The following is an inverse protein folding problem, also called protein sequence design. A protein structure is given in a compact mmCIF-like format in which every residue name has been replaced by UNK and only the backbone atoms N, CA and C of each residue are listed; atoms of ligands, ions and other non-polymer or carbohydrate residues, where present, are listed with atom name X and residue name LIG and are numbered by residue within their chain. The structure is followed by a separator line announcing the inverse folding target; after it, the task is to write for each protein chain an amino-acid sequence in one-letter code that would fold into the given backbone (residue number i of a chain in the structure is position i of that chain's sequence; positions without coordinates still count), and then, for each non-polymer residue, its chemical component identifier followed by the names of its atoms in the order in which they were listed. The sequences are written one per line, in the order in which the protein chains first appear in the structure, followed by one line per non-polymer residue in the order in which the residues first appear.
data_IF_245595639371
#
_entry.id   IF_245595639371
#
_cell.length_a   1.000
_cell.length_b   1.000
_cell.length_c   1.000
_cell.angle_alpha   90.00
_cell.angle_beta   90.00
_cell.angle_gamma   90.00
#
_symmetry.space_group_name_H-M   'P 1'
#
loop_
_entity.id
_entity.type
_entity.pdbx_description
1 polymer ?
#
# COMPACT_ATOMS: atom_id res chain seq x y z
N UNK A 1 -13.32 18.59 -5.99
CA UNK A 1 -11.79 18.23 -6.62
C UNK A 1 -10.69 19.19 -6.80
N UNK A 2 -10.54 20.71 -5.93
CA UNK A 2 -9.74 21.67 -5.32
C UNK A 2 -10.09 22.02 -3.54
N UNK A 3 -9.64 21.14 -2.75
CA UNK A 3 -9.29 21.48 -1.72
C UNK A 3 -7.83 21.38 -1.00
N UNK A 4 -7.91 21.26 0.56
CA UNK A 4 -6.94 20.78 0.86
C UNK A 4 -5.75 19.60 0.68
N UNK A 5 -6.81 18.65 0.95
CA UNK A 5 -5.70 17.08 0.36
C UNK A 5 -5.94 16.77 -0.95
N UNK A 6 -6.46 17.72 -2.27
CA UNK A 6 -6.33 17.85 -3.59
C UNK A 6 -5.06 17.30 -4.20
N UNK A 7 -3.84 18.04 -3.71
CA UNK A 7 -2.53 17.49 -4.18
C UNK A 7 -2.12 16.35 -3.71
N UNK A 8 -2.71 15.28 -2.79
CA UNK A 8 -2.49 14.28 -1.92
C UNK A 8 -3.09 13.40 -3.01
N UNK A 9 -4.44 13.18 -3.10
CA UNK A 9 -5.34 13.01 -4.19
C UNK A 9 -4.88 12.50 -5.78
N UNK A 10 -4.58 13.96 -6.08
CA UNK A 10 -3.81 13.79 -7.82
C UNK A 10 -2.48 13.03 -7.76
N UNK A 11 -1.44 13.14 -6.93
CA UNK A 11 0.12 13.17 -6.79
C UNK A 11 0.19 11.84 -6.25
N UNK A 12 -0.24 11.20 -5.53
CA UNK A 12 -0.10 10.04 -4.14
C UNK A 12 -1.42 8.95 -5.05
N UNK A 13 -2.33 8.84 -5.12
CA UNK A 13 -3.31 8.40 -5.36
C UNK A 13 -3.47 7.78 -6.88
N UNK A 14 -3.84 8.82 -8.01
CA UNK A 14 -3.70 8.88 -8.94
C UNK A 14 -3.06 8.31 -9.91
N UNK A 15 -1.60 9.49 -9.70
CA UNK A 15 -0.47 9.08 -10.71
C UNK A 15 0.20 8.06 -10.25
N UNK A 16 0.82 7.93 -8.75
CA UNK A 16 1.51 7.09 -7.78
C UNK A 16 1.21 5.63 -8.06
N UNK A 17 -0.62 5.65 -7.55
CA UNK A 17 -1.28 4.61 -7.42
C UNK A 17 -1.97 3.76 -8.48
N UNK A 18 -2.00 4.57 -9.24
CA UNK A 18 -2.74 4.12 -10.71
C UNK A 18 -2.06 4.54 -11.73
N UNK A 19 -2.07 5.49 -12.43
CA UNK A 19 -1.04 5.75 -13.71
C UNK A 19 0.19 5.24 -14.04
N UNK A 20 1.09 5.35 -12.88
CA UNK A 20 2.18 4.48 -13.12
C UNK A 20 2.48 3.34 -12.91
N UNK A 21 1.94 2.60 -12.40
CA UNK A 21 1.44 0.99 -12.29
C UNK A 21 1.40 0.69 -13.41
N UNK A 22 -0.25 1.32 -13.72
CA UNK A 22 -0.95 0.91 -14.88
C UNK A 22 0.13 0.92 -16.24
N UNK A 23 0.99 2.23 -16.43
CA UNK A 23 1.80 2.07 -17.67
C UNK A 23 2.77 1.22 -17.40
N UNK A 24 3.44 0.69 -16.40
CA UNK A 24 4.34 -0.19 -16.25
C UNK A 24 3.77 -1.79 -16.95
N UNK A 25 2.57 -2.01 -16.02
CA UNK A 25 2.12 -3.12 -16.48
C UNK A 25 1.81 -3.19 -17.61
N UNK A 26 1.53 -2.81 -18.25
CA UNK A 26 0.82 -2.76 -19.54
C UNK A 26 1.82 -2.43 -21.02
N UNK A 27 3.19 -1.91 -20.72
CA UNK A 27 4.31 -2.02 -21.47
C UNK A 27 4.45 -3.49 -21.86
N UNK A 28 4.89 -3.59 -23.04
CA UNK A 28 5.61 -5.14 -23.36
C UNK A 28 6.69 -5.80 -22.72
N UNK A 29 6.71 -6.89 -22.79
CA UNK A 29 8.29 -7.31 -21.70
C UNK A 29 8.75 -7.00 -20.24
N UNK A 30 7.46 -7.75 -19.30
CA UNK A 30 7.37 -7.80 -17.94
C UNK A 30 8.58 -8.92 -17.22
N UNK A 31 9.31 -7.56 -16.48
CA UNK A 31 10.06 -8.06 -15.93
C UNK A 31 9.92 -8.50 -14.33
N UNK A 32 10.69 -9.07 -13.57
CA UNK A 32 10.39 -9.17 -12.29
C UNK A 32 10.21 -8.02 -11.22
N UNK A 33 11.70 -7.22 -11.72
CA UNK A 33 11.75 -5.99 -11.57
C UNK A 33 10.67 -5.35 -11.63
N UNK A 34 9.97 -4.97 -12.43
CA UNK A 34 8.98 -4.06 -12.92
C UNK A 34 7.49 -4.48 -12.52
N UNK A 35 7.55 -5.71 -12.19
CA UNK A 35 6.64 -5.93 -11.38
C UNK A 35 6.07 -5.85 -9.79
N UNK A 36 7.54 -5.63 -9.55
CA UNK A 36 7.62 -5.73 -7.85
C UNK A 36 7.58 -4.32 -7.56
N UNK A 37 8.57 -3.61 -8.79
CA UNK A 37 8.62 -1.94 -8.69
C UNK A 37 6.57 -1.21 -8.75
N UNK A 38 5.87 -2.19 -9.52
CA UNK A 38 4.18 -1.57 -9.98
C UNK A 38 3.20 -2.22 -8.75
N UNK A 39 4.00 -3.10 -7.75
CA UNK A 39 3.30 -3.82 -6.59
C UNK A 39 3.69 -2.76 -5.73
N UNK A 40 4.50 -2.48 -5.34
CA UNK A 40 5.64 -1.51 -4.34
C UNK A 40 4.03 0.06 -4.50
N UNK A 41 4.90 0.53 -5.59
CA UNK A 41 3.71 1.56 -5.56
C UNK A 41 2.15 1.86 -5.11
N UNK A 42 1.62 0.40 -6.00
CA UNK A 42 0.10 0.08 -5.83
C UNK A 42 0.09 -0.10 -4.54
N UNK A 43 0.61 -0.45 -3.60
CA UNK A 43 0.72 -0.22 -2.06
C UNK A 43 0.64 1.17 -1.44
N UNK A 44 1.79 1.52 -1.76
CA UNK A 44 1.94 3.20 -1.57
C UNK A 44 0.89 3.66 -1.56
N UNK A 45 0.13 3.72 -3.19
CA UNK A 45 -0.66 4.68 -3.56
C UNK A 45 -1.94 4.17 -2.45
N UNK A 46 -2.35 3.01 -1.95
CA UNK A 46 -3.74 2.62 -1.53
C UNK A 46 -3.50 2.95 0.26
N UNK A 47 -2.35 3.22 0.61
CA UNK A 47 -1.51 3.87 2.26
C UNK A 47 -2.14 4.94 1.69
N UNK A 48 -1.45 5.90 0.96
CA UNK A 48 -2.09 7.41 0.77
C UNK A 48 -3.81 7.79 0.59
N UNK A 49 -4.41 6.58 -0.11
CA UNK A 49 -5.99 6.62 0.21
C UNK A 49 -6.46 6.65 1.62
N UNK A 50 -6.46 5.54 2.24
CA UNK A 50 -6.35 4.94 3.25
C UNK A 50 -6.02 6.48 4.44
N UNK A 51 -5.14 7.15 4.02
CA UNK A 51 -4.34 8.52 4.87
C UNK A 51 -5.69 9.59 4.93
N UNK A 52 -5.97 9.79 3.40
CA UNK A 52 -6.71 10.92 3.13
C UNK A 52 -8.05 10.61 3.75
N UNK A 53 -8.77 9.23 3.43
CA UNK A 53 -9.44 9.23 3.92
C UNK A 53 -10.08 9.11 5.51
N UNK A 54 -8.81 8.78 6.39
CA UNK A 54 -8.74 8.97 8.01
C UNK A 54 -9.03 10.54 7.96
N UNK A 55 -7.89 11.44 7.56
CA UNK A 55 -7.86 12.85 7.46
C UNK A 55 -9.15 13.49 7.31
N UNK A 56 -9.82 13.06 6.32
CA UNK A 56 -11.00 13.38 5.71
C UNK A 56 -12.65 13.37 6.37
N UNK A 57 -12.56 11.85 7.29
CA UNK A 57 -13.10 12.11 8.38
C UNK A 57 -13.00 12.55 9.80
N UNK A 58 -12.08 13.08 9.96
CA UNK A 58 -11.61 14.20 11.00
C UNK A 58 -12.12 15.84 10.71
N UNK A 59 -12.15 16.06 9.07
CA UNK A 59 -12.27 17.56 8.71
C UNK A 59 -13.51 17.46 8.80
N UNK A 60 -14.21 17.00 8.44
CA UNK A 60 -15.97 17.20 8.45
C UNK A 60 -16.63 16.20 9.04
N UNK A 61 -16.67 16.97 10.94
CA UNK A 61 -17.14 15.63 12.09
C UNK A 61 -18.58 15.99 12.26
N UNK A 62 -19.71 14.73 12.70
CA UNK A 62 -20.87 14.59 11.99
C UNK A 62 -21.20 15.54 13.36
N UNK A 63 -20.74 16.20 14.21
CA UNK A 63 -21.45 16.90 15.68
C UNK A 63 -21.30 18.02 15.64
N UNK A 64 -22.21 19.20 15.56
CA UNK A 64 -22.42 20.34 15.26
C UNK A 64 -21.63 21.06 16.65
N UNK A 65 -20.73 21.93 16.60
CA UNK A 65 -20.16 22.48 17.66
C UNK A 65 -18.59 21.53 17.55
N UNK A 66 -18.14 20.43 16.87
CA UNK A 66 -16.65 20.40 16.96
C UNK A 66 -15.96 20.98 16.44
N UNK A 67 -14.46 21.06 16.84
CA UNK A 67 -13.52 21.85 16.26
C UNK A 67 -12.88 21.32 15.06
N UNK A 68 -11.98 21.51 14.09
CA UNK A 68 -11.40 20.96 12.68
C UNK A 68 -10.26 20.72 13.76
N UNK A 69 -10.16 18.78 13.52
CA UNK A 69 -8.73 18.90 14.29
C UNK A 69 -7.70 18.92 13.08
N UNK A 70 -6.79 19.55 13.03
CA UNK A 70 -5.47 19.16 12.08
C UNK A 70 -5.06 18.01 12.56
N UNK A 71 -4.78 17.01 11.58
CA UNK A 71 -4.09 15.84 12.17
C UNK A 71 -2.68 15.79 11.50
N UNK A 72 -1.31 15.97 12.24
CA UNK A 72 -0.13 15.41 11.83
C UNK A 72 0.16 14.24 12.75
N UNK A 73 0.67 13.44 12.22
CA UNK A 73 1.42 12.13 12.90
C UNK A 73 2.69 12.35 13.81
N UNK A 74 2.18 11.88 15.24
CA UNK A 74 3.62 11.66 16.06
C UNK A 74 4.96 10.96 15.32
N UNK A 75 5.72 11.07 16.08
CA UNK A 75 6.87 10.19 16.34
C UNK A 75 6.50 8.73 16.42
N UNK A 76 5.49 8.95 17.80
CA UNK A 76 5.34 7.22 18.51
C UNK A 76 4.14 7.09 17.41
N UNK A 77 3.06 7.30 16.92
CA UNK A 77 2.64 6.46 15.60
C UNK A 77 3.27 6.01 14.51
N UNK A 78 4.44 6.81 14.12
CA UNK A 78 4.96 6.25 13.59
C UNK A 78 5.88 5.08 13.19
N UNK A 79 6.29 5.04 15.03
CA UNK A 79 7.18 3.82 15.36
C UNK A 79 6.27 2.46 15.19
N UNK A 80 4.76 2.62 16.00
CA UNK A 80 4.37 1.68 16.45
C UNK A 80 4.14 1.17 14.64
N UNK A 81 3.66 2.11 14.01
CA UNK A 81 3.73 1.50 12.55
C UNK A 81 4.56 0.42 11.96
N UNK A 82 5.58 1.14 11.90
CA UNK A 82 7.02 0.67 11.63
C UNK A 82 7.06 -1.47 12.80
N UNK A 83 6.68 -0.88 14.05
CA UNK A 83 6.93 -2.02 14.30
C UNK A 83 6.06 -2.84 14.19
N UNK A 84 4.56 -2.49 13.84
CA UNK A 84 3.48 -3.64 12.93
C UNK A 84 3.67 -4.45 11.74
N UNK A 85 4.64 -3.37 10.95
CA UNK A 85 5.44 -3.82 9.65
C UNK A 85 6.29 -5.03 10.50
N UNK A 86 7.44 -4.41 10.87
CA UNK A 86 8.12 -5.27 10.87
C UNK A 86 7.31 -7.10 12.46
N UNK A 87 6.84 -6.68 12.80
CA UNK A 87 6.09 -8.23 13.31
C UNK A 87 5.69 -8.75 11.97
N UNK A 88 4.68 -8.41 11.29
CA UNK A 88 4.28 -8.80 10.28
C UNK A 88 5.35 -9.67 9.59
N UNK A 89 6.40 -9.40 8.91
CA UNK A 89 7.57 -9.84 8.56
C UNK A 89 8.08 -10.74 9.38
N UNK A 90 8.39 -10.34 10.50
CA UNK A 90 9.06 -11.55 11.37
C UNK A 90 8.01 -12.84 11.59
N UNK A 91 6.46 -12.68 11.62
CA UNK A 91 5.98 -13.47 11.56
C UNK A 91 6.14 -14.58 10.15
N UNK A 92 6.09 -13.66 9.18
CA UNK A 92 6.14 -14.87 7.81
C UNK A 92 7.69 -15.36 7.76
N UNK A 93 8.96 -14.34 7.93
CA UNK A 93 9.80 -15.08 8.23
C UNK A 93 9.72 -16.68 9.07
N UNK A 94 9.12 -16.79 10.60
CA UNK A 94 8.76 -17.94 10.98
C UNK A 94 8.37 -18.41 10.57
N UNK A 95 6.90 -18.25 9.78
CA UNK A 95 6.06 -18.91 9.56
C UNK A 95 7.02 -19.77 8.06
N UNK A 96 7.63 -19.39 7.30
CA UNK A 96 8.29 -19.81 6.31
C UNK A 96 9.31 -20.89 6.75
N UNK A 97 10.10 -20.54 8.02
CA UNK A 97 11.03 -21.57 8.63
C UNK A 97 10.60 -22.54 9.13
N UNK A 98 9.12 -22.58 9.90
CA UNK A 98 8.40 -23.46 10.62
C UNK A 98 7.07 -24.30 9.33
N UNK A 99 6.53 -23.70 8.95
CA UNK A 99 5.92 -24.26 7.63
C UNK A 99 6.29 -24.53 6.60
N UNK A 100 6.32 -25.86 5.94
CA UNK A 100 6.50 -25.96 4.70
C UNK A 100 5.63 -25.07 3.67
N UNK A 101 6.09 -24.27 3.52
CA UNK A 101 5.43 -23.25 2.60
C UNK A 101 5.90 -23.25 0.69
N UNK A 102 6.88 -24.24 1.09
CA UNK A 102 7.10 -24.77 -0.14
C UNK A 102 6.52 -25.88 -0.43
N UNK A 103 5.30 -25.88 -1.43
CA UNK A 103 4.39 -27.08 -1.79
C UNK A 103 5.49 -27.89 -2.52
N UNK A 104 5.93 -28.99 -1.98
CA UNK A 104 6.52 -30.22 -2.59
C UNK A 104 5.10 -30.89 -3.45
N UNK A 105 4.54 -30.17 -4.81
CA UNK A 105 3.64 -30.77 -6.04
C UNK A 105 3.09 -30.02 -6.91
N UNK A 106 4.29 -30.39 -8.21
CA UNK A 106 3.35 -29.75 -9.32
C UNK A 106 3.76 -29.21 -10.53
N UNK A 107 4.40 -28.44 -10.65
CA UNK A 107 5.09 -27.77 -12.04
C UNK A 107 6.17 -27.96 -12.45
N UNK A 108 6.45 -29.71 -12.80
CA UNK A 108 7.66 -29.44 -13.82
C UNK A 108 6.98 -30.43 -15.10
N UNK A 109 5.85 -30.89 -14.83
CA UNK A 109 5.42 -31.79 -16.35
C UNK A 109 4.68 -31.15 -17.25
N UNK A 110 3.97 -30.10 -17.26
CA UNK A 110 2.93 -29.60 -18.49
C UNK A 110 3.71 -28.68 -19.48
N UNK A 111 5.04 -28.36 -18.96
CA UNK A 111 5.48 -27.02 -20.23
C UNK A 111 6.50 -28.12 -21.24
N UNK A 112 6.18 -29.42 -21.42
CA UNK A 112 6.74 -29.88 -22.58
C UNK A 112 5.50 -31.24 -23.21
N UNK A 113 4.53 -30.32 -23.86
CA UNK A 113 3.64 -31.08 -25.07
C UNK A 113 3.28 -30.43 -25.92
#
# INVERSE_FOLDING_TARGET
LIGPLSVGFWVFEVFLGILVPFALLLYPGRTLNRIAIASFLIVSGIFALRFDFVVAGQLFPVLEGSHYAVYFPSQVEILIVLGGMALCALMYTLGDKFLPLNGGHGEHEEVKK
#
